data_IF_701251503617
#
_entry.id   IF_701251503617
#
_cell.length_a   1.000
_cell.length_b   1.000
_cell.length_c   1.000
_cell.angle_alpha   90.00
_cell.angle_beta   90.00
_cell.angle_gamma   90.00
#
_symmetry.space_group_name_H-M   'P 1'
#
loop_
_entity.id
_entity.type
_entity.pdbx_description
1 polymer ?
#
# COMPACT_ATOMS: atom_id res chain seq x y z
N UNK A 1 -21.17 -38.29 -25.80
CA UNK A 1 -20.02 -38.02 -25.95
C UNK A 1 -19.49 -36.78 -26.38
N UNK A 2 -20.59 -35.87 -27.32
CA UNK A 2 -20.61 -34.18 -27.24
C UNK A 2 -21.22 -33.56 -25.54
N UNK A 3 -22.09 -33.75 -25.47
CA UNK A 3 -22.33 -33.41 -23.76
C UNK A 3 -21.61 -33.40 -22.89
N UNK A 4 -20.98 -34.67 -22.63
CA UNK A 4 -19.78 -34.66 -21.45
C UNK A 4 -18.56 -33.68 -21.44
N UNK A 5 -18.04 -33.66 -23.03
CA UNK A 5 -17.19 -32.46 -23.23
C UNK A 5 -17.41 -30.77 -23.11
N UNK A 6 -19.02 -30.69 -23.06
CA UNK A 6 -18.95 -29.61 -23.31
C UNK A 6 -19.67 -29.28 -21.92
N UNK A 7 -19.83 -30.44 -20.41
CA UNK A 7 -19.78 -30.04 -19.64
C UNK A 7 -18.50 -29.64 -18.85
N UNK A 8 -17.59 -30.41 -18.89
CA UNK A 8 -16.14 -30.55 -18.60
C UNK A 8 -15.35 -29.12 -18.95
N UNK A 9 -16.02 -28.54 -20.01
CA UNK A 9 -15.15 -27.25 -20.66
C UNK A 9 -15.97 -26.01 -19.55
N UNK A 10 -17.03 -26.55 -19.36
CA UNK A 10 -17.77 -24.98 -18.33
C UNK A 10 -17.22 -25.47 -16.92
N UNK A 11 -17.00 -26.90 -16.22
CA UNK A 11 -16.49 -26.67 -15.20
C UNK A 11 -14.90 -25.69 -15.37
N UNK A 12 -14.07 -26.40 -16.10
CA UNK A 12 -12.81 -25.80 -16.04
C UNK A 12 -12.75 -24.26 -16.16
N UNK A 13 -13.79 -23.90 -17.58
CA UNK A 13 -14.42 -22.28 -16.87
C UNK A 13 -14.38 -21.45 -15.67
N UNK A 14 -14.95 -22.52 -14.75
CA UNK A 14 -15.76 -22.36 -13.39
C UNK A 14 -14.19 -21.76 -12.30
N UNK A 15 -13.51 -22.64 -12.64
CA UNK A 15 -12.48 -23.00 -11.78
C UNK A 15 -11.15 -21.43 -12.12
N UNK A 16 -11.53 -20.86 -13.36
CA UNK A 16 -10.07 -19.83 -13.62
C UNK A 16 -11.02 -18.55 -13.25
N UNK A 17 -12.06 -18.49 -12.60
CA UNK A 17 -12.56 -16.75 -12.18
C UNK A 17 -12.24 -16.93 -10.57
N UNK A 18 -11.01 -17.02 -10.24
CA UNK A 18 -10.77 -16.16 -8.91
C UNK A 18 -10.29 -15.15 -9.43
N UNK A 19 -11.32 -14.37 -9.89
CA UNK A 19 -11.77 -12.40 -9.71
C UNK A 19 -10.78 -12.24 -8.60
N UNK A 20 -9.62 -11.40 -8.56
CA UNK A 20 -9.30 -10.46 -7.35
C UNK A 20 -10.16 -9.60 -7.14
N UNK A 21 -10.89 -10.26 -5.93
CA UNK A 21 -11.89 -9.37 -4.97
C UNK A 21 -11.45 -8.52 -3.89
N UNK A 22 -11.40 -7.54 -4.30
CA UNK A 22 -11.19 -6.50 -3.35
C UNK A 22 -11.79 -7.26 -1.72
N UNK A 23 -10.83 -7.29 -0.65
CA UNK A 23 -11.61 -8.33 0.57
C UNK A 23 -11.51 -7.11 1.71
N UNK A 24 -11.55 -5.92 1.67
CA UNK A 24 -11.29 -4.74 2.46
C UNK A 24 -12.82 -4.40 2.96
N UNK A 25 -13.67 -5.44 2.80
CA UNK A 25 -15.05 -5.54 4.09
C UNK A 25 -14.58 -6.68 5.56
N UNK A 26 -15.19 -5.15 6.53
CA UNK A 26 -14.39 -5.52 7.74
C UNK A 26 -13.06 -5.64 8.21
N UNK A 27 -12.56 -4.72 7.46
CA UNK A 27 -10.65 -4.37 7.38
C UNK A 27 -10.74 -2.58 7.99
N UNK A 28 -9.80 -1.94 8.52
CA UNK A 28 -10.28 -0.92 9.08
C UNK A 28 -10.44 0.36 7.90
N UNK A 29 -9.91 -0.07 6.68
CA UNK A 29 -9.99 0.37 5.14
C UNK A 29 -11.98 0.17 4.39
N UNK A 30 -12.89 -0.49 5.54
CA UNK A 30 -14.14 -0.88 4.82
C UNK A 30 -14.82 0.57 5.20
N UNK A 31 -14.99 1.35 4.88
CA UNK A 31 -15.97 2.42 5.10
C UNK A 31 -17.34 2.61 4.86
N UNK A 32 -17.68 1.40 4.54
CA UNK A 32 -19.51 1.01 4.21
C UNK A 32 -20.18 1.70 5.15
N UNK A 33 -19.30 1.79 6.40
CA UNK A 33 -20.63 1.90 7.51
C UNK A 33 -20.75 3.09 7.61
N UNK A 34 -20.06 3.97 7.79
CA UNK A 34 -19.19 5.25 8.00
C UNK A 34 -20.44 6.08 7.58
N UNK A 35 -21.06 7.06 8.22
CA UNK A 35 -22.15 8.20 8.18
C UNK A 35 -21.47 8.81 7.02
N UNK A 36 -20.27 9.86 6.76
CA UNK A 36 -19.94 10.38 5.93
C UNK A 36 -19.47 10.12 4.34
N UNK A 37 -19.25 8.26 4.34
CA UNK A 37 -19.54 7.59 3.17
C UNK A 37 -20.79 7.25 2.56
N UNK A 38 -20.48 8.33 0.90
CA UNK A 38 -22.25 7.73 0.23
C UNK A 38 -22.02 6.30 0.06
N UNK A 39 -23.99 6.28 0.39
CA UNK A 39 -23.99 4.92 0.17
C UNK A 39 -23.64 3.85 -1.20
N UNK A 40 -23.91 4.88 -2.34
CA UNK A 40 -23.24 4.44 -3.82
C UNK A 40 -22.13 3.59 -3.89
N UNK A 41 -20.89 4.26 -3.15
CA UNK A 41 -19.80 3.95 -3.13
C UNK A 41 -18.99 3.10 -2.11
N UNK A 42 -19.80 2.38 -1.09
CA UNK A 42 -19.36 1.34 -0.80
C UNK A 42 -17.87 0.62 -0.20
N UNK A 43 -17.41 2.05 0.34
CA UNK A 43 -15.61 1.71 0.45
C UNK A 43 -14.45 1.99 -0.77
N UNK A 44 -15.04 1.25 -1.71
CA UNK A 44 -13.98 2.07 -2.82
C UNK A 44 -14.25 3.63 -3.35
N UNK A 45 -15.19 3.81 -3.31
CA UNK A 45 -15.39 5.60 -3.68
C UNK A 45 -14.61 6.45 -2.62
N UNK A 46 -14.63 6.57 -1.91
CA UNK A 46 -13.30 6.83 -1.15
C UNK A 46 -11.82 7.29 -1.57
N UNK A 47 -11.53 6.23 -1.94
CA UNK A 47 -10.25 6.00 -3.23
C UNK A 47 -10.38 6.07 -4.44
N UNK A 48 -11.38 5.18 -5.25
CA UNK A 48 -11.64 5.38 -6.09
C UNK A 48 -12.74 5.80 -7.11
N UNK A 49 -12.85 6.62 -8.21
CA UNK A 49 -13.76 7.15 -9.05
C UNK A 49 -13.65 6.48 -10.67
N UNK A 50 -14.63 6.69 -10.76
CA UNK A 50 -14.71 6.10 -12.55
C UNK A 50 -14.59 7.65 -13.67
N UNK A 51 -14.93 8.49 -12.91
CA UNK A 51 -15.27 10.06 -13.25
C UNK A 51 -14.26 11.33 -12.92
N UNK A 52 -13.73 11.74 -13.35
CA UNK A 52 -13.30 13.33 -12.03
C UNK A 52 -12.25 12.87 -11.55
N UNK A 53 -11.29 11.70 -11.65
CA UNK A 53 -10.37 11.49 -10.97
C UNK A 53 -9.66 12.08 -10.93
N UNK A 54 -8.85 12.61 -10.03
CA UNK A 54 -7.12 13.45 -9.45
C UNK A 54 -6.43 12.51 -10.78
N UNK A 55 -5.58 13.17 -11.19
CA UNK A 55 -4.69 12.68 -12.08
C UNK A 55 -3.51 11.98 -11.37
N UNK A 56 -3.43 11.39 -10.98
CA UNK A 56 -2.13 10.36 -10.22
C UNK A 56 -1.29 9.77 -11.24
N UNK A 57 -0.08 9.17 -11.59
CA UNK A 57 0.30 8.00 -12.28
C UNK A 57 0.71 7.03 -11.33
N UNK A 58 0.67 7.18 -10.18
CA UNK A 58 0.82 5.71 -9.36
C UNK A 58 -0.62 5.52 -8.46
N UNK A 59 -1.78 6.38 -9.27
CA UNK A 59 -2.76 5.51 -8.67
C UNK A 59 -3.92 5.78 -9.50
N UNK A 60 -4.28 4.66 -10.47
CA UNK A 60 -5.70 4.94 -11.26
C UNK A 60 -6.77 5.53 -10.89
N UNK A 61 -7.38 5.93 -10.95
CA UNK A 61 -9.06 6.60 -10.93
C UNK A 61 -8.95 7.29 -9.18
N UNK A 62 -7.79 7.32 -8.96
CA UNK A 62 -7.95 7.85 -7.75
C UNK A 62 -8.73 9.01 -6.94
N UNK A 63 -9.49 9.22 -6.57
CA UNK A 63 -10.88 10.28 -5.58
C UNK A 63 -10.50 10.91 -4.63
N UNK A 64 -10.04 10.45 -3.58
CA UNK A 64 -9.26 11.37 -2.33
C UNK A 64 -8.57 12.46 -2.91
N UNK A 65 -8.65 13.43 -1.81
CA UNK A 65 -7.52 14.58 -1.66
C UNK A 65 -6.55 14.23 -1.24
N UNK A 66 -5.17 14.93 -1.98
CA UNK A 66 -3.98 14.13 -1.46
C UNK A 66 -3.52 14.99 -0.38
N UNK A 67 -2.72 14.63 0.14
CA UNK A 67 -1.58 15.38 1.23
C UNK A 67 -1.07 16.33 0.48
N UNK A 68 -0.85 17.74 1.21
CA UNK A 68 -0.03 18.70 0.64
C UNK A 68 1.16 18.93 1.86
N UNK A 69 1.16 18.13 2.79
CA UNK A 69 2.22 18.11 3.65
C UNK A 69 3.52 17.69 2.78
N UNK A 70 4.71 18.63 3.03
CA UNK A 70 5.97 18.70 2.12
C UNK A 70 7.28 18.50 3.13
N UNK A 71 8.32 18.33 3.10
CA UNK A 71 9.71 18.69 3.83
C UNK A 71 9.21 17.32 4.79
N UNK A 72 9.02 16.01 4.78
CA UNK A 72 8.77 15.19 5.54
C UNK A 72 10.36 14.98 6.42
N UNK A 73 10.74 14.63 7.38
CA UNK A 73 12.17 13.74 7.78
C UNK A 73 11.22 12.45 8.19
N UNK A 74 12.53 12.09 7.19
CA UNK A 74 12.43 10.60 6.72
C UNK A 74 13.86 10.03 7.45
N UNK A 75 13.08 8.57 7.78
CA UNK A 75 14.27 7.64 8.75
C UNK A 75 15.78 7.86 8.02
N UNK A 76 16.49 8.21 8.90
CA UNK A 76 17.84 8.07 9.02
C UNK A 76 18.60 7.53 10.41
N UNK A 77 19.46 7.03 9.40
CA UNK A 77 20.51 6.28 10.57
C UNK A 77 22.30 5.97 10.36
N UNK A 78 23.36 6.09 10.98
CA UNK A 78 24.45 5.91 10.70
C UNK A 78 24.80 4.37 10.12
N UNK A 79 23.42 3.44 10.18
CA UNK A 79 23.66 2.49 9.85
C UNK A 79 22.68 1.88 8.67
N UNK A 80 22.02 2.88 8.07
CA UNK A 80 21.01 3.30 7.07
C UNK A 80 22.22 3.12 5.54
N UNK A 81 21.95 2.37 5.00
CA UNK A 81 22.95 2.38 3.40
C UNK A 81 22.09 2.75 2.16
N UNK A 82 20.50 3.12 2.40
CA UNK A 82 19.71 3.72 1.86
C UNK A 82 19.53 4.73 1.70
N UNK A 83 20.99 5.45 0.43
CA UNK A 83 20.92 7.02 0.73
C UNK A 83 19.52 8.01 -0.48
N UNK A 84 19.65 8.63 1.06
CA UNK A 84 18.16 8.93 0.15
C UNK A 84 19.09 10.28 -0.70
N UNK A 85 19.06 10.24 -1.96
CA UNK A 85 18.24 11.24 -2.95
C UNK A 85 17.18 11.76 -2.92
N UNK A 86 16.07 11.46 -1.72
CA UNK A 86 14.12 11.72 -1.71
C UNK A 86 14.55 11.96 -0.30
N UNK A 87 13.84 13.56 -0.64
CA UNK A 87 13.94 14.45 0.42
C UNK A 87 12.21 14.21 0.56
N UNK A 88 11.65 13.53 -0.13
CA UNK A 88 10.01 12.85 0.04
C UNK A 88 9.58 11.55 -0.09
N UNK A 89 8.42 11.35 0.51
CA UNK A 89 7.93 10.12 0.37
C UNK A 89 7.58 10.08 -0.97
N UNK A 90 7.81 8.65 -1.88
CA UNK A 90 7.25 8.47 -3.21
C UNK A 90 6.04 8.87 -3.13
N UNK A 91 4.90 8.46 -5.05
CA UNK A 91 3.51 9.25 -5.36
C UNK A 91 3.11 8.14 -4.61
N UNK A 92 3.20 6.76 -4.16
CA UNK A 92 1.95 5.84 -3.68
C UNK A 92 2.18 5.68 -1.83
N UNK A 93 3.38 6.48 -1.18
CA UNK A 93 2.88 6.23 0.34
C UNK A 93 2.53 7.82 0.10
N UNK A 94 2.71 8.82 -0.34
CA UNK A 94 1.72 9.81 -0.34
C UNK A 94 0.25 9.49 0.10
N UNK A 95 -0.48 8.50 -1.11
CA UNK A 95 -1.81 8.13 -0.99
C UNK A 95 -1.80 7.60 0.00
N UNK A 96 -1.31 6.68 0.79
CA UNK A 96 -1.29 6.58 2.27
C UNK A 96 -1.61 7.90 3.16
N UNK A 97 -0.24 8.68 2.82
CA UNK A 97 -0.17 10.13 3.91
C UNK A 97 -1.61 10.76 3.51
N UNK A 98 -2.20 10.78 2.49
CA UNK A 98 -2.92 11.48 2.50
C UNK A 98 -4.44 11.66 3.23
N UNK A 99 -4.07 10.27 4.12
CA UNK A 99 -5.44 10.03 5.44
C UNK A 99 -4.33 9.80 6.63
N UNK A 100 -3.16 9.51 6.34
CA UNK A 100 -2.50 8.41 7.45
C UNK A 100 -1.58 9.76 8.36
N UNK A 101 -1.32 10.75 7.57
CA UNK A 101 -0.38 11.97 7.93
C UNK A 101 -1.55 12.98 9.02
N UNK A 102 -2.81 12.54 8.91
CA UNK A 102 -3.93 13.10 9.66
C UNK A 102 -3.42 14.95 9.45
N UNK A 103 -3.74 14.94 8.12
CA UNK A 103 -3.78 16.52 7.52
C UNK A 103 -5.14 16.95 6.22
N UNK A 104 -5.35 15.49 6.12
CA UNK A 104 -6.66 15.58 5.45
C UNK A 104 -7.94 14.61 5.94
N UNK A 105 -8.76 15.38 5.76
CA UNK A 105 -10.20 14.63 6.22
C UNK A 105 -10.63 13.57 5.58
N UNK A 106 -11.07 12.29 5.80
CA UNK A 106 -11.28 11.07 5.75
C UNK A 106 -12.40 11.47 4.27
N UNK A 107 -13.36 12.08 4.66
CA UNK A 107 -14.73 12.43 3.40
C UNK A 107 -14.31 13.44 2.63
N UNK A 108 -12.76 14.06 2.52
CA UNK A 108 -12.34 14.90 1.06
C UNK A 108 -12.09 14.15 0.21
N UNK A 109 -13.25 13.38 -0.56
CA UNK A 109 -12.99 12.71 -1.79
C UNK A 109 -14.15 13.47 -2.87
N UNK A 110 -14.23 12.92 -3.91
CA UNK A 110 -15.19 13.70 -4.97
C UNK A 110 -15.13 14.98 -5.05
N UNK A 111 -14.17 15.63 -4.96
CA UNK A 111 -13.61 17.20 -5.19
C UNK A 111 -14.15 18.08 -3.82
N UNK A 112 -14.45 16.97 -2.67
CA UNK A 112 -15.06 18.04 -1.66
C UNK A 112 -13.06 18.33 -0.45
N UNK A 113 -13.32 19.52 -0.26
CA UNK A 113 -12.19 19.76 0.36
C UNK A 113 -12.52 20.15 2.13
N UNK A 114 -13.58 19.92 2.41
CA UNK A 114 -13.82 20.73 3.81
C UNK A 114 -14.73 20.20 4.62
N UNK A 115 -13.95 18.60 4.77
CA UNK A 115 -14.58 17.59 5.83
C UNK A 115 -13.23 17.87 6.99
N UNK A 116 -14.28 17.45 8.31
CA UNK A 116 -14.17 17.43 9.23
C UNK A 116 -13.60 16.23 10.23
N UNK A 117 -13.89 14.89 9.64
CA UNK A 117 -13.49 13.54 10.36
C UNK A 117 -12.46 13.24 9.96
N UNK A 118 -11.24 13.25 10.66
CA UNK A 118 -9.55 12.93 10.56
C UNK A 118 -9.81 11.42 11.10
N UNK A 119 -8.72 11.03 10.58
CA UNK A 119 -8.11 9.88 11.04
C UNK A 119 -7.87 9.77 12.71
N UNK A 120 -8.26 8.57 13.22
CA UNK A 120 -8.28 8.65 14.72
C UNK A 120 -6.51 8.36 14.48
N UNK A 121 -6.24 9.53 16.15
CA UNK A 121 -4.79 9.34 16.34
C UNK A 121 -3.57 8.23 16.67
N UNK A 122 -4.34 7.36 17.23
CA UNK A 122 -3.98 6.00 16.84
C UNK A 122 -3.02 5.36 15.53
N UNK A 123 -3.81 5.65 14.87
CA UNK A 123 -3.22 5.39 13.35
C UNK A 123 -3.06 6.32 12.53
N UNK A 124 -2.53 7.47 13.20
CA UNK A 124 -1.76 8.57 12.38
C UNK A 124 -0.43 8.13 12.28
N UNK A 125 0.20 8.38 11.48
CA UNK A 125 1.75 8.56 11.51
C UNK A 125 2.16 9.89 10.96
N UNK A 126 3.72 10.05 11.23
CA UNK A 126 4.19 11.57 10.91
C UNK A 126 3.98 12.24 11.92
N UNK A 127 3.36 11.84 13.27
CA UNK A 127 3.56 13.20 14.30
C UNK A 127 2.27 13.75 14.66
N UNK A 128 2.35 14.75 15.16
CA UNK A 128 1.30 16.04 15.36
C UNK A 128 1.40 17.03 13.87
N UNK A 129 2.56 16.69 13.34
CA UNK A 129 2.29 18.16 11.88
C UNK A 129 2.19 16.96 10.63
N UNK A 130 2.57 15.49 10.93
CA UNK A 130 2.05 14.71 9.98
C UNK A 130 3.15 14.59 9.05
N UNK A 131 4.24 15.01 9.44
CA UNK A 131 5.79 15.31 8.65
C UNK A 131 6.67 14.46 9.37
N UNK A 132 6.44 13.93 10.21
CA UNK A 132 7.96 13.13 10.99
C UNK A 132 7.59 12.06 10.78
N UNK A 133 8.62 11.56 9.77
CA UNK A 133 8.44 9.40 9.84
C UNK A 133 9.99 8.85 10.15
N UNK A 134 10.33 9.58 10.68
CA UNK A 134 11.62 9.06 11.58
C UNK A 134 11.82 8.24 12.20
N UNK A 135 11.24 8.03 12.86
CA UNK A 135 11.15 6.65 13.85
C UNK A 135 10.11 5.54 12.73
N UNK A 136 9.70 5.77 11.68
CA UNK A 136 8.74 5.01 10.89
C UNK A 136 9.85 3.86 10.22
N UNK A 137 9.46 2.74 9.32
CA UNK A 137 10.42 1.89 9.07
C UNK A 137 10.96 2.45 7.44
N UNK A 138 12.22 2.82 7.43
CA UNK A 138 12.54 3.49 5.74
C UNK A 138 11.90 3.04 4.96
N UNK A 139 11.09 4.63 4.36
CA UNK A 139 10.27 4.13 2.76
C UNK A 139 11.27 5.40 1.62
N UNK A 140 10.57 4.93 0.61
CA UNK A 140 10.62 5.91 -0.54
C UNK A 140 12.27 6.26 -1.24
N UNK A 141 12.92 5.04 -0.61
CA UNK A 141 14.56 4.69 -1.13
C UNK A 141 14.70 3.60 -2.11
N UNK A 142 16.04 4.19 -2.75
CA UNK A 142 16.09 2.75 -4.30
C UNK A 142 16.50 1.37 -3.44
N UNK A 143 15.43 0.36 -3.19
CA UNK A 143 16.14 -0.96 -2.83
C UNK A 143 16.37 -1.61 -3.64
N UNK A 144 18.04 -1.82 -4.06
CA UNK A 144 18.45 -2.67 -5.53
C UNK A 144 19.22 -3.35 -4.87
N UNK A 145 19.80 -4.21 -5.74
CA UNK A 145 20.75 -5.39 -5.28
C UNK A 145 22.41 -4.96 -5.27
N UNK A 146 22.52 -4.01 -5.91
CA UNK A 146 23.36 -2.80 -5.27
C UNK A 146 23.40 -2.53 -3.83
N UNK A 147 22.43 -1.80 -3.41
CA UNK A 147 22.13 -1.58 -2.43
C UNK A 147 22.28 -2.88 -1.22
N UNK A 148 21.61 -3.64 -1.55
CA UNK A 148 21.86 -5.33 -0.74
C UNK A 148 23.32 -5.83 -0.75
N UNK A 149 23.98 -5.55 -1.80
CA UNK A 149 25.27 -5.93 -1.94
C UNK A 149 26.53 -4.66 -0.82
N UNK A 150 25.83 -3.89 -0.73
CA UNK A 150 26.66 -2.59 -0.22
C UNK A 150 26.72 -2.47 1.33
N UNK A 151 25.53 -2.92 1.58
CA UNK A 151 24.82 -3.10 2.97
C UNK A 151 24.82 -4.62 3.50
N UNK A 152 24.59 -5.28 2.88
CA UNK A 152 25.82 -7.08 3.61
C UNK A 152 24.39 -7.61 4.58
N UNK A 153 23.24 -7.20 5.06
CA UNK A 153 22.55 -7.34 5.72
C UNK A 153 20.96 -7.25 5.30
N UNK A 154 20.92 -7.34 3.53
CA UNK A 154 19.64 -7.71 3.19
C UNK A 154 19.84 -8.29 2.02
N UNK A 155 18.94 -9.26 1.19
CA UNK A 155 18.72 -10.05 0.35
C UNK A 155 18.47 -9.24 -0.77
N UNK A 156 19.66 -9.34 -1.95
CA UNK A 156 19.39 -8.97 -3.35
C UNK A 156 17.45 -8.66 -3.81
N UNK A 157 17.13 -7.88 -4.39
CA UNK A 157 15.39 -7.92 -4.56
C UNK A 157 15.13 -8.75 -5.37
N UNK A 158 15.95 -8.49 -6.64
CA UNK A 158 15.66 -9.14 -8.11
C UNK A 158 15.88 -10.78 -8.04
N UNK A 159 16.24 -11.39 -7.41
CA UNK A 159 16.82 -12.56 -7.32
C UNK A 159 15.89 -13.49 -6.60
N UNK A 160 16.01 -12.89 -4.78
CA UNK A 160 15.35 -13.42 -3.96
C UNK A 160 13.84 -13.27 -4.20
N UNK A 161 13.54 -14.80 -3.75
CA UNK A 161 11.87 -15.05 -3.30
C UNK A 161 11.07 -14.11 -2.66
N UNK A 162 10.11 -13.71 -2.75
CA UNK A 162 9.38 -13.05 -1.95
C UNK A 162 8.31 -13.87 -0.48
N UNK A 163 8.31 -14.98 -1.22
CA UNK A 163 7.11 -16.09 -0.65
C UNK A 163 5.69 -15.66 -1.04
N UNK A 164 5.68 -14.75 -2.26
CA UNK A 164 4.39 -14.36 -2.49
C UNK A 164 4.01 -14.65 -3.69
N UNK A 165 4.86 -15.13 -4.39
CA UNK A 165 4.93 -16.11 -5.92
C UNK A 165 6.08 -15.54 -7.19
N UNK A 166 6.59 -14.66 -6.97
CA UNK A 166 7.86 -14.07 -7.33
C UNK A 166 8.80 -13.32 -6.56
N UNK A 167 10.19 -12.63 -7.58
CA UNK A 167 11.39 -11.45 -6.29
C UNK A 167 10.41 -10.96 -5.68
N UNK A 168 11.32 -10.17 -4.98
CA UNK A 168 10.87 -9.66 -3.90
C UNK A 168 10.66 -7.79 -4.43
N UNK A 169 11.76 -7.70 -5.75
CA UNK A 169 11.29 -6.99 -6.73
C UNK A 169 10.14 -7.13 -7.20
N UNK A 170 9.27 -7.98 -7.80
CA UNK A 170 8.50 -7.51 -8.59
C UNK A 170 6.94 -7.78 -7.56
N UNK A 171 7.31 -8.32 -6.11
CA UNK A 171 5.59 -8.75 -5.44
C UNK A 171 5.81 -7.08 -4.76
N UNK A 172 6.83 -6.73 -4.05
CA UNK A 172 6.95 -5.79 -2.87
C UNK A 172 7.72 -4.83 -3.26
N UNK A 173 7.96 -4.32 -4.29
CA UNK A 173 8.99 -3.02 -4.38
C UNK A 173 7.88 -2.05 -5.66
N UNK A 174 8.42 -0.91 -5.63
CA UNK A 174 7.51 0.02 -6.59
C UNK A 174 8.13 0.65 -7.42
N UNK A 175 8.51 0.10 -9.01
CA UNK A 175 10.08 0.93 -9.63
C UNK A 175 11.54 0.72 -8.97
N UNK A 176 11.90 -0.32 -8.19
CA UNK A 176 12.76 -1.04 -7.50
C UNK A 176 12.78 -0.09 -6.03
N UNK A 177 11.66 0.89 -5.66
CA UNK A 177 11.64 1.48 -3.93
C UNK A 177 10.45 1.14 -3.18
N UNK A 178 11.51 0.85 -2.15
CA UNK A 178 10.50 0.85 -0.99
C UNK A 178 9.40 1.88 -0.83
N UNK A 179 8.31 1.41 -0.57
CA UNK A 179 7.14 1.58 -0.24
C UNK A 179 5.99 1.18 0.99
N UNK A 180 5.10 2.03 1.76
CA UNK A 180 4.12 1.58 2.52
C UNK A 180 3.64 0.38 1.63
N UNK A 181 3.33 0.75 0.43
CA UNK A 181 2.60 -0.35 0.10
C UNK A 181 3.60 -1.66 -0.39
N UNK A 182 4.74 -1.34 -0.06
CA UNK A 182 5.99 -3.10 -0.09
C UNK A 182 5.25 -4.05 0.59
N UNK A 183 4.82 -3.35 2.11
CA UNK A 183 4.86 -4.39 2.91
C UNK A 183 3.23 -4.45 3.34
N UNK A 184 2.16 -3.40 2.82
CA UNK A 184 0.72 -3.51 2.88
C UNK A 184 -0.17 -3.24 1.52
N UNK A 185 -0.99 -3.84 1.82
CA UNK A 185 -1.74 -4.40 0.73
C UNK A 185 -3.35 -3.89 1.15
N UNK A 186 -3.23 -2.68 0.88
CA UNK A 186 -4.78 -1.71 0.96
C UNK A 186 -6.17 -2.98 0.67
N UNK A 187 -5.89 -3.39 -0.35
CA UNK A 187 -7.36 -4.32 -1.08
C UNK A 187 -7.62 -5.11 -0.26
N UNK A 188 -6.68 -5.82 0.75
CA UNK A 188 -6.60 -7.29 2.02
C UNK A 188 -6.51 -8.53 0.96
N UNK A 189 -5.86 -8.63 0.04
CA UNK A 189 -5.75 -9.64 -1.28
C UNK A 189 -5.17 -11.25 -0.04
N UNK A 190 -4.21 -10.73 1.05
CA UNK A 190 -3.25 -11.83 1.72
C UNK A 190 -4.52 -12.29 2.97
N UNK A 191 -5.25 -11.07 3.60
CA UNK A 191 -6.07 -11.59 4.14
C UNK A 191 -5.57 -11.68 5.52
N UNK A 192 -4.51 -11.10 5.59
CA UNK A 192 -3.08 -10.68 6.88
C UNK A 192 -3.94 -9.49 7.58
N UNK A 193 -3.94 -9.87 9.08
CA UNK A 193 -3.88 -8.55 10.03
C UNK A 193 -2.98 -7.68 9.50
N UNK A 194 -3.47 -6.07 9.87
CA UNK A 194 -3.53 -4.96 9.57
C UNK A 194 -2.67 -4.89 8.01
N UNK A 195 -3.72 -5.57 7.23
CA UNK A 195 -3.68 -5.71 5.88
C UNK A 195 -2.11 -6.11 5.35
N UNK A 196 -1.56 -6.52 5.94
CA UNK A 196 -0.06 -6.88 5.67
C UNK A 196 -0.16 -7.73 4.35
N UNK A 197 0.68 -8.20 3.49
CA UNK A 197 0.69 -8.81 2.22
C UNK A 197 1.54 -10.56 2.83
N UNK A 198 2.09 -10.43 4.29
CA UNK A 198 2.19 -11.66 4.44
C UNK A 198 2.33 -11.57 6.29
N UNK A 199 2.23 -12.75 6.85
CA UNK A 199 2.35 -13.00 8.28
C UNK A 199 3.75 -12.08 8.53
N UNK A 200 3.52 -11.65 9.93
CA UNK A 200 5.03 -10.85 10.74
C UNK A 200 4.96 -12.08 11.89
N UNK A 201 4.49 -13.11 11.89
CA UNK A 201 4.76 -14.03 13.13
C UNK A 201 6.30 -14.08 12.67
N UNK A 202 7.02 -13.79 14.73
CA UNK A 202 8.86 -14.62 14.17
C UNK A 202 9.29 -13.80 12.91
N UNK A 203 8.73 -12.83 12.87
CA UNK A 203 9.31 -11.46 11.60
C UNK A 203 9.63 -12.03 10.34
N UNK A 204 8.66 -12.62 10.09
CA UNK A 204 8.63 -13.43 8.63
C UNK A 204 8.45 -12.19 7.56
N UNK A 205 8.13 -11.94 7.38
CA UNK A 205 7.62 -10.06 6.75
C UNK A 205 8.86 -9.53 6.41
N UNK A 206 9.80 -9.21 8.18
CA UNK A 206 11.08 -8.58 7.66
C UNK A 206 12.24 -9.40 7.49
N UNK A 207 12.24 -10.59 7.51
CA UNK A 207 13.62 -11.68 6.96
C UNK A 207 12.94 -11.62 5.70
N UNK A 208 12.19 -11.39 5.06
CA UNK A 208 11.67 -11.79 3.64
C UNK A 208 12.97 -10.50 2.72
N UNK A 209 13.35 -9.68 3.43
CA UNK A 209 14.31 -8.95 2.81
C UNK A 209 15.22 -8.44 3.59
N UNK A 210 15.71 -8.72 5.13
CA UNK A 210 16.66 -9.18 5.82
C UNK A 210 17.51 -9.96 5.98
N UNK A 211 19.09 -10.49 5.50
CA UNK A 211 19.28 -11.50 6.39
C UNK A 211 20.17 -11.14 7.67
N UNK A 212 18.97 -11.54 8.35
CA UNK A 212 19.69 -11.47 10.06
C UNK A 212 19.49 -12.32 10.86
#
# INVERSE_FOLDING_TARGET
MKQFRLLSLLLVLFFFIQGGFSQIAGTAHDFSTESWAPLSNRGCGVCHTTHQAVNLMSAPLWNHETTVVAGYTLYDSPTFDGSSTITEPGASSKLCLSCHDGTVALENFGGTTSGTNYIDPSARIGGVGGNDLSTEHPISFDYTDALATSDGGLFPPTTTNSGLGSSINEDMLFNNRMECASCHDVHNRYGVLHLLKMSNVNSELCLTCHNK
#
